data_IF_249063720048
#
_entry.id   IF_249063720048
#
_cell.length_a   1.000
_cell.length_b   1.000
_cell.length_c   1.000
_cell.angle_alpha   90.00
_cell.angle_beta   90.00
_cell.angle_gamma   90.00
#
_symmetry.space_group_name_H-M   'P 1'
#
loop_
_entity.id
_entity.type
_entity.pdbx_description
1 polymer ?
#
# COMPACT_ATOMS: atom_id res chain seq x y z
N UNK A 1 7.02 49.64 -52.18
CA UNK A 1 7.48 49.62 -50.83
C UNK A 1 6.30 49.46 -50.32
N UNK A 2 5.75 48.30 -49.95
CA UNK A 2 4.66 48.03 -48.85
C UNK A 2 5.62 47.19 -47.96
N UNK A 3 5.00 47.60 -46.76
CA UNK A 3 5.87 47.16 -45.29
C UNK A 3 5.21 46.35 -45.26
N UNK A 4 4.95 44.80 -45.23
CA UNK A 4 4.35 43.56 -44.57
C UNK A 4 4.14 44.10 -43.00
N UNK A 5 2.92 44.15 -42.51
CA UNK A 5 2.99 44.47 -41.20
C UNK A 5 2.39 42.94 -41.08
N UNK A 6 3.70 42.16 -40.40
CA UNK A 6 3.46 40.63 -39.73
C UNK A 6 3.03 41.11 -38.54
N UNK A 7 1.52 40.72 -38.74
CA UNK A 7 0.69 40.59 -37.69
C UNK A 7 1.38 39.04 -36.81
N UNK A 8 2.27 39.43 -35.64
CA UNK A 8 2.48 38.56 -34.47
C UNK A 8 1.65 38.45 -33.77
N UNK A 9 0.40 37.42 -34.29
CA UNK A 9 -0.27 37.00 -33.41
C UNK A 9 0.05 36.40 -31.84
N UNK A 10 0.91 37.01 -31.38
CA UNK A 10 1.55 36.82 -30.04
C UNK A 10 -0.08 36.58 -28.85
N UNK A 11 -0.44 35.78 -28.27
CA UNK A 11 -1.40 35.62 -26.90
C UNK A 11 -0.55 36.15 -26.21
N UNK A 12 -1.14 37.21 -25.79
CA UNK A 12 -0.01 37.68 -24.73
C UNK A 12 -1.54 37.25 -23.56
N UNK A 13 -1.12 36.21 -22.88
CA UNK A 13 -1.68 35.37 -21.47
C UNK A 13 -1.90 36.49 -20.59
N UNK A 14 -2.39 37.86 -20.20
CA UNK A 14 -2.13 38.34 -18.48
C UNK A 14 -2.56 37.45 -17.81
N UNK A 15 -1.78 37.46 -16.91
CA UNK A 15 -1.75 36.26 -15.75
C UNK A 15 -2.67 36.80 -14.64
N UNK A 16 -2.91 37.98 -14.53
CA UNK A 16 -3.47 39.00 -13.35
C UNK A 16 -5.39 38.84 -13.98
N UNK A 17 -5.64 38.41 -15.21
CA UNK A 17 -7.23 38.50 -15.92
C UNK A 17 -7.48 37.04 -15.52
N UNK A 18 -6.75 36.20 -16.26
CA UNK A 18 -6.39 34.74 -15.75
C UNK A 18 -6.99 34.29 -14.38
N UNK A 19 -6.20 34.88 -13.45
CA UNK A 19 -6.39 34.74 -11.59
C UNK A 19 -7.58 35.16 -11.34
N UNK A 20 -8.26 36.36 -11.87
CA UNK A 20 -9.56 36.57 -11.79
C UNK A 20 -10.91 35.76 -12.32
N UNK A 21 -10.48 35.16 -13.61
CA UNK A 21 -11.34 34.39 -14.36
C UNK A 21 -11.54 32.85 -13.41
N UNK A 22 -10.16 32.35 -13.07
CA UNK A 22 -10.27 31.41 -12.09
C UNK A 22 -11.26 31.64 -10.56
N UNK A 23 -11.46 32.74 -10.08
CA UNK A 23 -11.74 32.83 -9.06
C UNK A 23 -13.20 33.19 -9.55
N UNK A 24 -13.86 33.56 -10.85
CA UNK A 24 -14.83 33.99 -11.00
C UNK A 24 -15.80 32.58 -11.15
N UNK A 25 -15.20 31.40 -11.70
CA UNK A 25 -15.91 30.10 -11.62
C UNK A 25 -15.75 29.65 -10.08
N UNK A 26 -15.33 30.46 -8.86
CA UNK A 26 -15.21 29.85 -8.15
C UNK A 26 -16.09 28.42 -7.52
N UNK A 27 -17.46 29.21 -7.66
CA UNK A 27 -18.81 27.75 -7.42
C UNK A 27 -18.57 26.95 -7.95
N UNK A 28 -17.96 26.68 -9.59
CA UNK A 28 -17.90 25.19 -10.21
C UNK A 28 -16.69 24.53 -9.87
N UNK A 29 -15.87 25.37 -9.32
CA UNK A 29 -14.77 24.63 -8.97
C UNK A 29 -14.78 23.99 -7.48
N UNK A 30 -15.78 24.27 -6.86
CA UNK A 30 -16.32 23.44 -5.48
C UNK A 30 -17.38 22.90 -5.61
N UNK A 31 -17.86 22.91 -6.82
CA UNK A 31 -19.08 21.71 -7.26
C UNK A 31 -18.67 20.29 -8.16
N UNK A 32 -17.93 20.43 -8.98
CA UNK A 32 -17.06 19.88 -9.31
C UNK A 32 -16.30 19.07 -8.13
N UNK A 33 -15.25 19.77 -7.27
CA UNK A 33 -14.53 19.42 -6.18
C UNK A 33 -15.04 18.46 -5.67
N UNK A 34 -16.47 18.70 -4.69
CA UNK A 34 -17.48 17.61 -4.19
C UNK A 34 -18.13 16.57 -4.51
N UNK A 35 -18.50 17.01 -6.38
CA UNK A 35 -18.87 15.99 -7.45
C UNK A 35 -18.41 14.36 -6.96
N UNK A 36 -16.58 15.14 -7.82
CA UNK A 36 -15.55 13.74 -7.84
C UNK A 36 -15.36 13.08 -6.19
N UNK A 37 -15.02 13.79 -5.31
CA UNK A 37 -15.18 14.10 -3.87
C UNK A 37 -16.02 12.52 -3.76
N UNK A 38 -17.54 12.85 -4.00
CA UNK A 38 -18.70 11.69 -3.54
C UNK A 38 -18.43 11.11 -4.45
N UNK A 39 -17.82 10.98 -5.79
CA UNK A 39 -17.83 9.61 -6.14
C UNK A 39 -16.79 8.54 -5.98
N UNK A 40 -15.62 10.02 -5.62
CA UNK A 40 -14.71 8.77 -4.99
C UNK A 40 -15.04 8.18 -3.98
N UNK A 41 -15.48 8.69 -2.70
CA UNK A 41 -16.59 8.22 -1.80
C UNK A 41 -17.11 6.88 -2.44
N UNK A 42 -18.23 7.28 -2.85
CA UNK A 42 -18.71 5.96 -2.94
C UNK A 42 -18.06 4.67 -4.29
N UNK A 43 -16.63 4.84 -4.47
CA UNK A 43 -16.28 3.57 -5.43
C UNK A 43 -15.31 3.11 -4.05
N UNK A 44 -14.81 4.18 -3.74
CA UNK A 44 -14.07 3.14 -2.53
C UNK A 44 -14.87 2.89 -1.04
N UNK A 45 -16.17 2.78 -1.35
CA UNK A 45 -17.55 2.49 0.13
C UNK A 45 -18.02 1.44 -0.56
N UNK A 46 -18.30 1.19 -1.75
CA UNK A 46 -19.11 0.20 -2.25
C UNK A 46 -18.30 -0.43 -3.40
N UNK A 47 -17.53 -0.31 -3.89
CA UNK A 47 -16.99 -1.07 -5.15
C UNK A 47 -15.30 -1.70 -4.87
N UNK A 48 -14.69 -1.10 -3.57
CA UNK A 48 -13.99 -1.83 -3.25
C UNK A 48 -14.13 -2.89 -1.97
N UNK A 49 -13.48 -4.16 -2.36
CA UNK A 49 -13.28 -5.07 -1.33
C UNK A 49 -12.88 -4.34 -0.13
N UNK A 50 -13.34 -4.73 1.23
CA UNK A 50 -12.42 -4.68 1.93
C UNK A 50 -11.46 -5.78 2.61
N UNK A 51 -10.26 -5.06 3.08
CA UNK A 51 -9.05 -6.11 3.10
C UNK A 51 -8.76 -6.13 4.39
N UNK A 52 -8.52 -6.92 5.28
CA UNK A 52 -7.93 -7.01 6.66
C UNK A 52 -6.81 -7.29 6.47
N UNK A 53 -6.36 -7.20 7.87
CA UNK A 53 -4.35 -7.67 8.12
C UNK A 53 -4.87 -8.43 9.24
N UNK A 54 -4.01 -9.33 9.48
CA UNK A 54 -3.52 -10.03 10.65
C UNK A 54 -2.23 -10.58 11.02
N UNK A 55 -1.57 -10.25 11.71
CA UNK A 55 -0.04 -10.57 12.33
C UNK A 55 0.41 -11.45 13.11
N UNK A 56 0.94 -12.25 12.84
CA UNK A 56 1.45 -13.74 13.93
C UNK A 56 2.99 -13.16 14.08
N UNK A 57 3.77 -13.29 15.44
CA UNK A 57 4.78 -12.78 15.31
C UNK A 57 5.75 -14.07 16.03
N UNK A 58 6.95 -14.21 15.23
CA UNK A 58 8.45 -15.77 15.30
C UNK A 58 8.97 -14.68 16.43
N UNK A 59 9.91 -15.23 17.20
CA UNK A 59 10.99 -14.87 17.91
C UNK A 59 12.47 -16.28 17.55
N UNK A 60 12.81 -15.69 16.52
CA UNK A 60 14.08 -15.81 16.25
C UNK A 60 15.46 -16.12 17.79
N UNK A 61 15.53 -17.75 18.11
CA UNK A 61 16.53 -17.96 18.61
C UNK A 61 17.86 -17.68 17.85
N UNK A 62 19.31 -17.66 18.55
CA UNK A 62 20.52 -18.24 18.52
C UNK A 62 21.31 -19.04 19.37
N UNK A 63 21.52 -19.97 18.40
CA UNK A 63 22.23 -21.11 19.57
C UNK A 63 23.33 -20.92 20.36
N UNK A 64 23.74 -19.41 20.54
CA UNK A 64 24.78 -18.87 21.45
C UNK A 64 24.54 -19.26 22.79
N UNK A 65 25.40 -20.12 23.56
CA UNK A 65 24.62 -20.47 24.37
C UNK A 65 25.06 -19.31 25.69
N UNK A 66 25.73 -18.01 25.22
CA UNK A 66 25.70 -16.98 26.45
C UNK A 66 25.79 -15.72 25.73
N UNK A 67 24.50 -15.41 26.40
CA UNK A 67 24.02 -13.62 25.79
C UNK A 67 24.81 -12.72 26.64
N UNK A 68 25.78 -12.68 26.11
CA UNK A 68 26.72 -11.36 26.43
C UNK A 68 27.45 -10.62 25.72
N UNK A 69 26.96 -10.73 24.23
CA UNK A 69 27.67 -9.87 23.12
C UNK A 69 27.39 -9.07 21.93
N UNK A 70 27.53 -8.10 21.74
CA UNK A 70 26.84 -7.05 21.00
C UNK A 70 27.28 -8.01 19.29
N UNK A 71 28.22 -9.12 18.93
CA UNK A 71 27.95 -10.07 18.12
C UNK A 71 26.62 -10.91 18.26
N UNK A 72 26.64 -11.59 19.26
CA UNK A 72 24.55 -12.17 19.25
C UNK A 72 23.68 -11.77 19.08
N UNK A 73 23.33 -10.29 19.22
CA UNK A 73 22.57 -9.54 18.57
C UNK A 73 22.80 -9.05 17.25
N UNK A 74 23.65 -9.12 16.38
CA UNK A 74 23.90 -8.77 15.14
C UNK A 74 24.02 -10.27 14.01
N UNK A 75 24.14 -11.27 15.02
CA UNK A 75 24.07 -12.78 14.43
C UNK A 75 22.31 -13.18 14.56
N UNK A 76 21.49 -12.75 15.33
CA UNK A 76 20.56 -12.87 15.21
C UNK A 76 19.61 -12.37 14.32
N UNK A 77 19.43 -10.86 14.30
CA UNK A 77 19.20 -9.95 13.24
C UNK A 77 19.72 -10.52 11.73
N UNK A 78 20.58 -10.99 11.58
CA UNK A 78 20.96 -11.22 10.31
C UNK A 78 20.40 -13.20 10.09
N UNK A 79 20.08 -13.39 10.72
CA UNK A 79 18.74 -14.93 10.91
C UNK A 79 17.91 -14.65 10.47
N UNK A 80 17.56 -13.35 11.20
CA UNK A 80 15.81 -13.12 10.99
C UNK A 80 15.92 -12.87 9.55
N UNK A 81 16.55 -12.03 8.59
CA UNK A 81 16.45 -11.70 7.30
C UNK A 81 16.86 -13.32 6.40
N UNK A 82 17.73 -14.08 6.84
CA UNK A 82 17.60 -14.87 5.97
C UNK A 82 16.11 -15.96 6.48
N UNK A 83 15.83 -15.76 7.65
CA UNK A 83 14.03 -16.75 7.79
C UNK A 83 13.04 -15.22 6.54
N UNK A 84 13.12 -14.31 6.49
CA UNK A 84 12.20 -13.82 5.66
C UNK A 84 12.58 -14.14 4.09
N UNK A 85 13.51 -14.38 3.12
CA UNK A 85 13.79 -15.26 2.63
C UNK A 85 13.73 -16.66 2.71
N UNK A 86 13.54 -17.04 3.23
CA UNK A 86 12.88 -18.91 3.28
C UNK A 86 11.51 -19.13 3.54
N UNK A 87 11.22 -18.03 4.36
CA UNK A 87 9.44 -18.09 4.35
C UNK A 87 8.49 -17.55 3.23
N UNK A 88 8.87 -16.70 2.30
CA UNK A 88 8.78 -16.72 1.20
C UNK A 88 8.97 -17.41 -0.03
N UNK A 89 9.75 -18.43 0.49
CA UNK A 89 10.25 -19.09 -0.19
C UNK A 89 8.99 -20.24 -0.49
N UNK A 90 9.26 -20.67 -2.19
CA UNK A 90 8.23 -21.45 -2.28
C UNK A 90 7.91 -22.94 -1.48
N UNK A 91 9.08 -23.40 -0.95
CA UNK A 91 8.10 -24.73 -0.48
C UNK A 91 7.73 -24.22 0.90
N UNK A 92 7.62 -23.47 1.47
CA UNK A 92 6.98 -23.20 2.67
C UNK A 92 5.45 -22.65 2.67
N UNK A 93 5.40 -21.85 1.27
CA UNK A 93 3.97 -21.11 0.75
C UNK A 93 2.86 -22.59 -0.33
N UNK A 94 4.07 -23.39 -0.38
CA UNK A 94 3.40 -24.60 -0.58
C UNK A 94 2.88 -25.38 -0.05
N UNK A 95 3.54 -25.46 1.44
CA UNK A 95 2.73 -26.52 1.61
C UNK A 95 1.48 -25.85 3.18
N UNK A 96 1.73 -24.45 3.07
CA UNK A 96 0.69 -23.74 3.93
C UNK A 96 -0.43 -24.03 2.93
N UNK A 97 -0.42 -23.65 1.50
CA UNK A 97 -1.56 -24.06 0.36
C UNK A 97 -2.01 -25.00 0.60
N UNK A 98 -1.28 -26.30 0.15
CA UNK A 98 -1.71 -27.79 0.59
C UNK A 98 -2.49 -28.01 2.14
N UNK A 99 -1.65 -27.60 3.50
CA UNK A 99 -1.90 -27.91 4.66
C UNK A 99 -3.67 -26.75 5.33
N UNK A 100 -4.16 -25.88 4.14
CA UNK A 100 -5.13 -24.67 4.46
C UNK A 100 -6.21 -25.34 2.91
N UNK A 101 -5.76 -26.23 2.17
CA UNK A 101 -6.39 -26.49 1.02
C UNK A 101 -7.16 -25.40 0.34
N UNK A 102 -5.90 -24.24 0.15
CA UNK A 102 -5.89 -23.16 -0.73
C UNK A 102 -5.97 -23.27 -2.31
N UNK A 103 -7.26 -22.62 -2.97
CA UNK A 103 -7.19 -22.60 -4.33
C UNK A 103 -6.62 -21.27 -5.16
N UNK A 104 -5.18 -21.15 -4.65
CA UNK A 104 -4.00 -20.21 -5.16
C UNK A 104 -3.07 -20.96 -5.42
N UNK A 105 -1.98 -20.20 -6.10
CA UNK A 105 -0.72 -20.35 -6.08
C UNK A 105 0.22 -19.83 -5.11
N UNK A 106 1.59 -19.96 -4.90
CA UNK A 106 2.38 -19.58 -3.78
C UNK A 106 2.69 -17.91 -4.32
N UNK A 107 2.73 -18.08 -5.65
CA UNK A 107 2.69 -16.93 -6.05
C UNK A 107 1.85 -15.43 -5.40
N UNK A 108 0.14 -15.73 -5.71
CA UNK A 108 -0.41 -15.16 -5.06
C UNK A 108 -1.01 -14.83 -3.98
N UNK A 109 -0.45 -16.22 -3.11
CA UNK A 109 -0.41 -16.02 -1.61
C UNK A 109 1.04 -15.10 -1.25
N UNK A 110 2.30 -15.58 -1.55
CA UNK A 110 3.24 -14.82 -1.49
C UNK A 110 2.69 -13.31 -1.71
N UNK A 111 2.49 -12.55 -2.71
CA UNK A 111 1.84 -10.93 -2.73
C UNK A 111 0.62 -10.64 -2.00
N UNK A 112 0.32 -11.55 -0.72
CA UNK A 112 -0.85 -11.20 0.40
C UNK A 112 0.10 -11.66 1.69
N UNK A 113 1.52 -11.78 1.65
CA UNK A 113 1.85 -11.96 2.79
C UNK A 113 3.27 -10.67 2.75
N UNK A 114 3.51 -10.14 3.82
CA UNK A 114 3.93 -9.27 4.44
C UNK A 114 4.98 -9.92 5.30
N UNK A 115 6.30 -9.50 5.09
CA UNK A 115 7.29 -9.81 6.60
C UNK A 115 8.31 -8.95 6.68
N UNK A 116 8.45 -8.43 8.12
CA UNK A 116 8.59 -7.09 8.71
C UNK A 116 9.97 -7.76 9.78
N UNK A 117 10.73 -6.82 9.76
CA UNK A 117 11.45 -7.49 11.09
C UNK A 117 11.41 -5.59 11.68
N UNK A 118 10.83 -5.50 12.81
CA UNK A 118 10.64 -4.14 13.12
C UNK A 118 12.08 -3.80 13.89
N UNK A 119 12.45 -2.35 13.79
CA UNK A 119 14.21 -2.11 14.40
C UNK A 119 15.31 -2.78 14.48
N UNK A 120 15.56 -4.16 13.56
CA UNK A 120 16.54 -4.87 13.21
C UNK A 120 16.11 -5.66 14.62
N UNK A 121 15.33 -6.13 15.17
CA UNK A 121 15.35 -7.04 16.19
C UNK A 121 15.60 -8.37 15.93
N UNK A 122 15.11 -9.58 16.90
CA UNK A 122 15.23 -11.08 16.22
C UNK A 122 13.60 -11.15 16.43
N UNK A 123 12.48 -10.20 16.41
CA UNK A 123 11.41 -10.92 15.96
C UNK A 123 10.90 -10.52 14.64
N UNK A 124 10.13 -11.20 14.15
CA UNK A 124 9.80 -11.17 12.71
C UNK A 124 7.98 -11.69 12.89
N UNK A 125 7.74 -10.50 11.97
CA UNK A 125 6.39 -10.17 11.58
C UNK A 125 5.90 -10.58 10.29
N UNK A 126 4.75 -11.49 10.67
CA UNK A 126 4.45 -12.30 9.56
C UNK A 126 2.55 -11.34 9.54
N UNK A 127 2.52 -10.67 7.93
CA UNK A 127 1.14 -10.12 8.27
C UNK A 127 0.28 -10.93 6.98
N UNK A 128 -0.32 -11.19 7.12
CA UNK A 128 -1.72 -11.73 6.28
C UNK A 128 -2.41 -10.40 5.67
N UNK A 129 -2.16 -10.55 4.37
CA UNK A 129 -3.92 -9.26 3.70
C UNK A 129 -4.93 -9.90 3.01
N UNK A 130 -6.07 -10.45 4.00
CA UNK A 130 -7.43 -11.20 3.61
C UNK A 130 -8.89 -10.44 3.09
N UNK A 131 -9.79 -10.42 2.42
CA UNK A 131 -10.98 -10.18 2.80
C UNK A 131 -11.56 -10.81 3.95
N UNK A 132 -11.80 -11.60 4.00
CA UNK A 132 -12.14 -12.64 5.53
C UNK A 132 -10.41 -12.21 7.42
N UNK A 133 -11.14 -11.65 7.76
CA UNK A 133 -10.16 -11.55 8.87
C UNK A 133 -9.72 -12.93 9.90
N UNK A 134 -10.74 -13.88 9.49
CA UNK A 134 -10.81 -15.20 10.22
C UNK A 134 -9.53 -16.05 8.90
N UNK A 135 -9.49 -15.59 8.04
CA UNK A 135 -8.73 -16.01 7.01
C UNK A 135 -6.91 -15.96 7.07
N UNK A 136 -6.93 -14.50 7.22
CA UNK A 136 -5.84 -13.68 7.38
C UNK A 136 -5.13 -14.31 8.36
N UNK A 137 -5.91 -14.80 9.60
CA UNK A 137 -5.29 -14.99 10.71
C UNK A 137 -5.07 -16.44 10.80
N UNK A 138 -5.92 -17.55 9.91
CA UNK A 138 -5.42 -18.67 9.95
C UNK A 138 -4.33 -19.06 8.96
N UNK A 139 -4.31 -18.22 8.17
CA UNK A 139 -3.14 -18.24 7.28
C UNK A 139 -1.37 -17.87 7.80
N UNK A 140 -1.38 -16.65 8.58
CA UNK A 140 -0.54 -15.67 9.60
C UNK A 140 0.00 -17.09 10.42
N UNK A 141 -0.96 -18.18 11.46
CA UNK A 141 -0.60 -18.67 11.78
C UNK A 141 -0.04 -19.75 11.69
N UNK A 142 -0.86 -20.17 10.03
CA UNK A 142 -0.06 -21.59 9.59
C UNK A 142 1.37 -21.58 9.11
N UNK A 143 1.69 -20.08 8.49
CA UNK A 143 2.99 -19.55 8.13
C UNK A 143 3.59 -19.95 8.85
N UNK A 144 3.68 -19.15 10.22
CA UNK A 144 4.43 -19.17 11.43
C UNK A 144 4.88 -20.44 11.65
N UNK A 145 3.74 -21.42 11.81
CA UNK A 145 3.49 -23.15 12.11
C UNK A 145 4.90 -23.79 11.21
N UNK A 146 4.77 -23.64 10.23
CA UNK A 146 5.01 -24.27 8.53
C UNK A 146 6.87 -23.56 9.25
N UNK A 147 6.99 -22.18 8.70
CA UNK A 147 8.11 -21.57 9.04
C UNK A 147 9.23 -22.46 9.73
N UNK A 148 8.38 -22.08 10.60
CA UNK A 148 9.05 -23.00 12.13
C UNK A 148 9.73 -24.39 11.81
N UNK A 149 8.69 -25.12 11.39
CA UNK A 149 9.21 -26.66 11.50
C UNK A 149 10.31 -26.89 10.39
N UNK A 150 9.71 -25.71 9.22
CA UNK A 150 11.11 -25.98 7.65
C UNK A 150 12.30 -25.23 8.80
N UNK A 151 12.51 -24.61 9.02
CA UNK A 151 13.70 -23.69 9.66
C UNK A 151 14.66 -25.10 10.63
N UNK A 152 13.80 -25.51 11.38
CA UNK A 152 14.53 -26.65 12.06
C UNK A 152 15.06 -27.60 11.25
N UNK A 153 13.81 -28.28 10.54
CA UNK A 153 14.52 -29.37 9.81
C UNK A 153 15.64 -29.16 8.59
N UNK A 154 15.76 -28.17 7.86
CA UNK A 154 16.07 -28.12 6.80
C UNK A 154 17.34 -26.96 7.21
N UNK A 155 17.31 -25.73 8.01
CA UNK A 155 18.31 -25.69 8.22
C UNK A 155 19.11 -25.40 9.28
N UNK A 156 18.61 -26.75 10.37
CA UNK A 156 19.14 -27.79 11.55
C UNK A 156 19.08 -26.21 12.44
N UNK A 157 18.65 -25.21 12.33
CA UNK A 157 18.70 -24.13 13.58
C UNK A 157 17.66 -24.30 14.48
N UNK A 158 17.57 -24.19 15.35
CA UNK A 158 16.51 -23.68 16.92
C UNK A 158 15.55 -23.52 16.37
N UNK A 159 14.00 -23.78 16.06
CA UNK A 159 13.25 -23.65 15.62
C UNK A 159 12.33 -22.56 16.30
N UNK A 160 12.10 -21.43 15.41
CA UNK A 160 11.78 -19.92 15.90
C UNK A 160 10.36 -20.06 16.58
N UNK A 161 10.34 -19.59 17.69
CA UNK A 161 8.71 -19.45 18.79
C UNK A 161 7.97 -18.80 18.29
N UNK A 162 6.76 -19.35 18.22
CA UNK A 162 5.72 -18.31 18.01
C UNK A 162 5.26 -17.21 19.42
N UNK A 163 5.75 -16.20 19.51
CA UNK A 163 5.46 -15.14 20.70
C UNK A 163 4.11 -14.52 20.34
N UNK A 164 3.42 -14.63 18.92
CA UNK A 164 2.11 -14.01 19.29
C UNK A 164 1.30 -14.94 18.20
N UNK A 165 0.12 -15.23 18.42
CA UNK A 165 -1.05 -15.93 16.83
C UNK A 165 -1.27 -14.97 16.54
N UNK A 166 -1.38 -15.23 15.02
CA UNK A 166 -2.59 -13.77 14.32
C UNK A 166 -3.46 -13.40 15.25
N UNK A 167 -3.47 -11.79 14.87
CA UNK A 167 -4.95 -11.01 15.62
C UNK A 167 -4.71 -9.56 14.60
N UNK A 168 -6.45 -9.84 15.17
CA UNK A 168 -7.23 -8.76 14.01
C UNK A 168 -7.62 -7.68 14.84
N UNK A 169 -6.65 -6.66 14.31
CA UNK A 169 -7.22 -5.23 14.87
C UNK A 169 -8.64 -4.72 14.55
N UNK A 170 -9.24 -5.15 14.49
CA UNK A 170 -10.59 -5.19 14.33
C UNK A 170 -10.97 -4.23 13.07
N UNK A 171 -10.16 -3.52 12.12
CA UNK A 171 -10.88 -2.75 11.64
C UNK A 171 -10.07 -3.58 9.74
N UNK A 172 -10.46 -2.91 8.87
CA UNK A 172 -10.42 -3.28 7.43
C UNK A 172 -9.35 -1.86 6.90
N UNK A 173 -8.19 -2.19 7.09
CA UNK A 173 -6.90 -1.60 6.77
C UNK A 173 -7.00 -1.34 5.23
N UNK A 174 -7.69 -1.88 4.36
CA UNK A 174 -7.88 -1.10 2.68
C UNK A 174 -9.63 -1.16 2.52
N UNK A 175 -10.27 -0.37 1.69
CA UNK A 175 -9.35 1.29 1.22
C UNK A 175 -9.78 2.06 2.27
N UNK A 176 -8.66 2.38 2.12
CA UNK A 176 -8.23 4.10 3.00
C UNK A 176 -9.65 5.42 1.92
N UNK A 177 -10.99 5.27 2.96
CA UNK A 177 -11.97 5.82 2.31
C UNK A 177 -11.59 7.53 2.66
N UNK A 178 -11.43 7.64 3.32
CA UNK A 178 -10.57 9.12 3.81
C UNK A 178 -9.51 9.32 2.85
N UNK A 179 -8.79 9.05 2.37
CA UNK A 179 -7.55 8.94 1.41
C UNK A 179 -8.03 9.08 0.56
N UNK A 180 -8.51 8.25 0.05
CA UNK A 180 -9.35 8.02 -1.46
C UNK A 180 -10.47 9.24 -2.13
N UNK A 181 -10.65 9.69 -0.94
CA UNK A 181 -12.00 10.82 -1.01
C UNK A 181 -10.92 12.15 -1.58
N UNK A 182 -10.26 12.28 -0.52
CA UNK A 182 -9.65 13.46 -0.51
C UNK A 182 -8.56 13.48 -1.50
N UNK A 183 -7.80 12.45 -2.26
CA UNK A 183 -7.36 12.54 -3.47
C UNK A 183 -8.27 12.63 -4.50
N UNK A 184 -9.80 12.03 -4.59
CA UNK A 184 -10.52 12.30 -5.66
C UNK A 184 -11.20 14.16 -5.91
N UNK A 185 -11.12 14.59 -4.89
CA UNK A 185 -11.60 16.07 -4.46
C UNK A 185 -10.32 16.92 -5.19
N UNK A 186 -9.47 16.16 -4.56
CA UNK A 186 -8.07 17.86 -5.35
C UNK A 186 -8.04 17.27 -6.82
N UNK A 187 -8.18 15.81 -7.18
CA UNK A 187 -8.11 15.54 -8.95
C UNK A 187 -9.29 16.36 -9.51
N UNK A 188 -10.23 16.40 -9.16
CA UNK A 188 -10.94 17.47 -9.21
C UNK A 188 -11.50 18.60 -9.37
N UNK A 189 -10.64 19.58 -8.72
CA UNK A 189 -10.29 20.64 -8.26
C UNK A 189 -9.14 21.17 -9.45
N UNK A 190 -8.14 19.89 -9.75
CA UNK A 190 -6.86 20.11 -10.72
C UNK A 190 -8.07 20.16 -11.76
N UNK A 191 -8.68 18.99 -12.35
CA UNK A 191 -9.11 19.04 -13.65
C UNK A 191 -9.84 20.52 -13.51
N UNK A 192 -10.96 21.18 -12.71
CA UNK A 192 -11.54 22.01 -12.87
C UNK A 192 -10.86 23.36 -13.55
N UNK A 193 -9.83 23.63 -12.89
CA UNK A 193 -8.82 24.66 -12.96
C UNK A 193 -8.54 24.52 -14.23
N UNK A 194 -7.44 23.59 -15.08
CA UNK A 194 -7.01 23.03 -16.08
C UNK A 194 -8.07 23.03 -16.96
N UNK A 195 -9.14 22.84 -16.90
CA UNK A 195 -10.38 23.03 -18.15
C UNK A 195 -10.52 24.96 -18.23
N UNK A 196 -10.56 25.52 -17.05
CA UNK A 196 -10.95 27.13 -17.13
C UNK A 196 -9.42 27.47 -17.49
N UNK A 197 -8.44 26.87 -17.52
CA UNK A 197 -7.17 28.17 -18.05
C UNK A 197 -6.94 27.77 -19.56
N UNK A 198 -7.18 25.96 -20.23
CA UNK A 198 -7.72 26.10 -21.36
C UNK A 198 -8.37 26.46 -22.44
N UNK A 199 -9.88 27.03 -21.63
CA UNK A 199 -11.00 27.49 -22.22
C UNK A 199 -10.56 29.30 -22.35
N UNK A 200 -9.35 29.98 -21.26
CA UNK A 200 -9.29 31.21 -21.52
C UNK A 200 -9.17 32.01 -22.32
N UNK A 201 -8.14 31.55 -23.88
CA UNK A 201 -7.72 31.81 -24.78
C UNK A 201 -9.20 31.71 -26.01
N UNK A 202 -9.72 30.74 -25.68
CA UNK A 202 -10.35 30.48 -26.71
C UNK A 202 -11.77 31.49 -26.76
N UNK A 203 -11.74 32.66 -25.60
CA UNK A 203 -12.65 33.43 -25.36
C UNK A 203 -12.23 34.49 -26.13
N UNK A 204 -11.26 35.40 -26.43
CA UNK A 204 -10.83 36.12 -27.18
C UNK A 204 -10.56 36.18 -28.25
N UNK A 205 -10.89 35.09 -29.10
CA UNK A 205 -10.63 34.77 -30.61
C UNK A 205 -12.08 35.40 -31.77
N UNK A 206 -13.26 35.28 -30.62
CA UNK A 206 -14.55 35.54 -31.04
C UNK A 206 -15.18 36.83 -31.48
N UNK A 207 -14.13 38.26 -30.93
CA UNK A 207 -14.84 39.13 -30.82
C UNK A 207 -14.01 40.19 -31.54
#
# INVERSE_FOLDING_TARGET
MEREQDFDNEIEIDLKDLFLEIISYWQWIIFVTIATGAVAFAISRFMITPMYESTSELYVLSKSTSITSLADIQTGTSLTNDYIVVIKGRPVLDQVIENLNLNESYKTLGGRVTLDNPSNSRVLNITVTDPDPQMAKTIADEIAKVASAYIAEKMKQDPPTIIQSGYDDGGAVSPNIGKNTVIGAFAGAFLSIAVIVVSYPVSYTHL
#
